data_IF_453879692814
#
_entry.id   IF_453879692814
#
_cell.length_a   1.000
_cell.length_b   1.000
_cell.length_c   1.000
_cell.angle_alpha   90.00
_cell.angle_beta   90.00
_cell.angle_gamma   90.00
#
_symmetry.space_group_name_H-M   'P 1'
#
loop_
_entity.id
_entity.type
_entity.pdbx_description
1 polymer ?
#
# COMPACT_ATOMS: atom_id res chain seq x y z
N UNK A 1 -1.82 -14.45 14.28
CA UNK A 1 -2.30 -13.30 14.26
C UNK A 1 -3.17 -13.05 13.49
N UNK A 2 -2.20 -12.11 12.93
CA UNK A 2 -3.12 -11.30 11.94
C UNK A 2 -4.00 -12.00 11.19
N UNK A 3 -3.69 -12.92 10.14
CA UNK A 3 -4.40 -13.94 9.79
C UNK A 3 -5.67 -14.31 10.16
N UNK A 4 -6.13 -14.68 11.77
CA UNK A 4 -7.41 -14.93 12.36
C UNK A 4 -8.31 -13.61 11.84
N UNK A 5 -7.46 -12.14 12.73
CA UNK A 5 -8.19 -11.44 12.74
C UNK A 5 -8.65 -10.57 11.08
N UNK A 6 -7.65 -11.26 10.31
CA UNK A 6 -8.42 -10.37 9.13
C UNK A 6 -9.44 -11.61 8.69
N UNK A 7 -9.15 -12.94 8.90
CA UNK A 7 -10.20 -13.94 8.87
C UNK A 7 -12.17 -13.20 9.38
N UNK A 8 -11.68 -13.01 10.53
CA UNK A 8 -12.49 -12.73 11.42
C UNK A 8 -13.47 -11.49 10.90
N UNK A 9 -12.70 -10.57 10.28
CA UNK A 9 -13.17 -9.28 9.55
C UNK A 9 -13.57 -9.28 8.73
N UNK A 10 -13.24 -10.58 7.78
CA UNK A 10 -13.90 -10.43 5.88
C UNK A 10 -14.40 -12.09 5.98
N UNK A 11 -14.31 -12.99 6.68
CA UNK A 11 -14.46 -14.07 6.45
C UNK A 11 -16.03 -14.38 5.72
N UNK A 12 -16.78 -13.72 6.69
CA UNK A 12 -18.37 -13.92 6.08
C UNK A 12 -18.41 -13.03 4.53
N UNK A 13 -17.99 -12.19 4.61
CA UNK A 13 -18.05 -11.44 3.20
C UNK A 13 -17.49 -12.47 2.43
N UNK A 14 -16.56 -13.09 2.36
CA UNK A 14 -15.70 -13.79 1.25
C UNK A 14 -16.56 -15.23 1.10
N UNK A 15 -16.83 -15.80 2.39
CA UNK A 15 -18.00 -16.98 2.55
C UNK A 15 -19.01 -16.76 1.36
N UNK A 16 -19.90 -15.13 1.62
CA UNK A 16 -20.59 -14.80 0.80
C UNK A 16 -20.79 -14.73 -0.86
N UNK A 17 -19.77 -14.29 -1.19
CA UNK A 17 -19.20 -14.41 -2.76
C UNK A 17 -18.75 -15.43 -2.94
N UNK A 18 -18.38 -16.84 -2.29
CA UNK A 18 -17.96 -17.54 -2.84
C UNK A 18 -19.36 -18.55 -3.26
N UNK A 19 -19.81 -18.61 -1.82
CA UNK A 19 -21.66 -18.96 -2.45
C UNK A 19 -22.71 -18.88 -3.52
N UNK A 20 -22.74 -17.13 -3.36
CA UNK A 20 -23.82 -16.41 -3.90
C UNK A 20 -23.41 -16.38 -5.59
N UNK A 21 -21.67 -15.99 -6.25
CA UNK A 21 -21.58 -15.72 -6.95
C UNK A 21 -20.68 -16.45 -7.98
N UNK A 22 -19.70 -17.65 -6.91
CA UNK A 22 -19.03 -18.87 -7.65
C UNK A 22 -19.75 -20.37 -7.80
N UNK A 23 -20.81 -19.98 -6.73
CA UNK A 23 -21.17 -21.52 -6.58
C UNK A 23 -20.19 -22.69 -5.66
N UNK A 24 -19.23 -22.19 -5.08
CA UNK A 24 -18.00 -22.65 -3.96
C UNK A 24 -19.15 -22.87 -2.81
N UNK A 25 -18.18 -24.00 -2.27
CA UNK A 25 -18.56 -24.29 -0.61
C UNK A 25 -17.84 -23.51 0.21
N UNK A 26 -18.60 -22.64 1.60
CA UNK A 26 -17.89 -21.97 2.07
C UNK A 26 -16.88 -22.73 2.74
N UNK A 27 -15.60 -21.64 3.24
CA UNK A 27 -14.51 -21.82 3.66
C UNK A 27 -14.50 -22.07 5.07
N UNK A 28 -14.40 -23.15 6.32
CA UNK A 28 -14.61 -23.38 7.64
C UNK A 28 -13.88 -21.81 8.20
N UNK A 29 -14.54 -21.29 9.43
CA UNK A 29 -13.88 -20.49 10.29
C UNK A 29 -12.99 -20.61 10.87
N UNK A 30 -13.02 -21.89 11.36
CA UNK A 30 -11.43 -22.83 11.65
C UNK A 30 -10.05 -22.67 11.08
N UNK A 31 -10.74 -23.25 9.73
CA UNK A 31 -9.70 -23.85 8.17
C UNK A 31 -9.49 -22.50 7.80
N UNK A 32 -9.66 -21.99 7.81
CA UNK A 32 -9.81 -20.07 6.77
C UNK A 32 -8.65 -19.28 7.15
N UNK A 33 -7.89 -19.10 8.48
CA UNK A 33 -7.19 -18.50 8.76
C UNK A 33 -5.94 -19.17 8.20
N UNK A 34 -5.74 -20.40 8.48
CA UNK A 34 -4.11 -20.75 7.75
C UNK A 34 -4.40 -21.43 6.23
N UNK A 35 -5.06 -20.93 5.57
CA UNK A 35 -5.46 -21.85 3.92
C UNK A 35 -4.20 -21.37 3.23
N UNK A 36 -4.40 -20.38 3.25
CA UNK A 36 -3.16 -19.79 2.19
C UNK A 36 -1.96 -20.22 2.20
N UNK A 37 -1.58 -20.51 3.70
CA UNK A 37 -0.22 -20.93 3.79
C UNK A 37 -0.05 -22.51 3.85
N UNK A 38 -1.18 -22.85 4.48
CA UNK A 38 -1.32 -24.86 4.77
C UNK A 38 -1.18 -25.34 2.82
N UNK A 39 -1.65 -24.22 2.21
CA UNK A 39 -1.93 -24.45 0.60
C UNK A 39 -0.72 -23.79 -0.29
N UNK A 40 0.04 -23.38 0.34
CA UNK A 40 1.34 -22.41 0.05
C UNK A 40 1.04 -21.91 -1.51
N UNK A 41 0.09 -21.44 -1.36
CA UNK A 41 -0.92 -20.28 -2.43
C UNK A 41 0.20 -19.31 -2.93
N UNK A 42 0.94 -19.23 -4.19
CA UNK A 42 2.10 -18.38 -4.52
C UNK A 42 1.50 -16.92 -4.27
N UNK A 43 2.20 -16.28 -4.30
CA UNK A 43 1.96 -14.50 -4.00
C UNK A 43 3.58 -13.84 -4.23
N UNK A 44 3.12 -12.62 -4.39
CA UNK A 44 4.10 -11.83 -4.86
C UNK A 44 4.08 -10.56 -3.62
N UNK A 45 5.01 -9.90 -3.66
CA UNK A 45 5.22 -8.63 -2.53
C UNK A 45 5.80 -8.00 -3.23
N UNK A 46 4.99 -6.66 -3.57
CA UNK A 46 5.51 -5.52 -4.34
C UNK A 46 6.32 -4.65 -3.92
N UNK A 47 7.26 -4.99 -3.42
CA UNK A 47 8.41 -3.83 -3.12
C UNK A 47 9.69 -4.31 -3.03
N UNK A 48 10.61 -3.78 -3.03
CA UNK A 48 11.99 -3.58 -3.13
C UNK A 48 12.78 -3.85 -2.18
N UNK A 49 13.39 -5.31 -2.40
CA UNK A 49 14.59 -5.73 -1.82
C UNK A 49 15.45 -5.33 -1.03
N UNK A 50 15.90 -4.53 -1.99
CA UNK A 50 16.96 -3.35 -1.10
C UNK A 50 16.04 -2.20 0.34
N UNK A 51 14.83 -2.04 0.03
CA UNK A 51 14.37 -2.03 1.62
C UNK A 51 13.92 -2.67 2.68
N UNK A 52 13.20 -3.63 1.73
CA UNK A 52 13.30 -5.03 3.09
C UNK A 52 13.93 -6.16 1.63
N UNK A 53 14.88 -6.82 2.71
CA UNK A 53 14.94 -8.23 1.85
C UNK A 53 13.92 -9.45 2.61
N UNK A 54 14.13 -10.09 1.14
CA UNK A 54 13.12 -11.19 1.76
C UNK A 54 13.39 -12.24 3.77
N UNK A 55 12.58 -12.18 4.25
CA UNK A 55 13.04 -13.38 5.30
C UNK A 55 13.11 -14.32 4.80
N UNK A 56 14.22 -14.69 5.73
CA UNK A 56 14.65 -16.40 5.36
C UNK A 56 13.77 -17.84 5.94
N UNK A 57 12.66 -17.50 6.51
CA UNK A 57 11.60 -18.16 7.07
C UNK A 57 10.23 -18.68 6.00
N UNK A 58 10.41 -17.65 5.00
CA UNK A 58 9.72 -17.38 3.74
C UNK A 58 9.70 -19.01 2.79
N UNK A 59 8.35 -19.50 2.58
CA UNK A 59 8.91 -20.67 1.55
C UNK A 59 9.09 -19.87 0.23
N UNK A 60 9.35 -21.41 -0.64
CA UNK A 60 9.87 -20.69 -2.31
C UNK A 60 8.22 -20.26 -2.91
N UNK A 61 7.16 -20.19 -2.41
CA UNK A 61 6.18 -20.07 -2.71
C UNK A 61 5.46 -18.59 -2.82
N UNK A 62 6.65 -17.57 -2.13
CA UNK A 62 6.61 -16.66 -1.46
C UNK A 62 7.35 -16.05 -2.44
N UNK A 63 7.33 -14.50 -3.23
CA UNK A 63 8.53 -13.87 -3.95
C UNK A 63 8.27 -12.29 -3.70
N UNK A 64 9.29 -11.74 -4.09
CA UNK A 64 9.10 -10.21 -3.84
C UNK A 64 9.84 -9.82 -5.49
N UNK A 65 9.05 -9.16 -5.98
CA UNK A 65 9.06 -8.10 -7.32
C UNK A 65 10.07 -7.25 -7.44
N UNK A 66 10.03 -6.46 -6.47
CA UNK A 66 10.40 -4.81 -6.50
C UNK A 66 9.10 -4.32 -6.78
N UNK A 67 9.31 -2.89 -6.76
CA UNK A 67 8.15 -2.30 -7.14
C UNK A 67 7.24 -2.56 -8.43
N UNK A 68 5.80 -1.98 -8.24
CA UNK A 68 4.99 -2.07 -9.36
C UNK A 68 4.97 -0.64 -10.15
N UNK A 69 5.72 -0.45 -10.97
CA UNK A 69 5.35 1.22 -11.55
C UNK A 69 4.70 0.78 -12.90
N UNK A 70 3.76 2.19 -12.99
CA UNK A 70 2.96 2.11 -13.79
C UNK A 70 3.50 2.97 -15.17
N UNK A 71 3.31 3.06 -16.50
CA UNK A 71 3.85 3.97 -17.61
C UNK A 71 3.42 4.98 -16.87
N UNK A 72 4.84 6.10 -16.84
CA UNK A 72 3.85 7.71 -17.02
C UNK A 72 3.44 8.25 -18.38
N UNK A 73 2.04 8.52 -17.87
CA UNK A 73 1.72 9.27 -19.32
C UNK A 73 2.51 10.64 -19.93
N UNK A 74 2.52 10.75 -20.77
CA UNK A 74 2.84 12.38 -21.68
C UNK A 74 2.58 13.70 -20.37
N UNK A 75 3.11 13.94 -19.78
CA UNK A 75 2.32 15.18 -19.19
C UNK A 75 3.38 16.58 -19.45
N UNK A 76 2.81 17.52 -19.84
CA UNK A 76 2.62 18.79 -19.89
C UNK A 76 2.33 19.58 -18.39
N UNK A 77 3.41 20.32 -17.64
CA UNK A 77 3.49 21.13 -17.06
C UNK A 77 2.78 22.29 -17.07
N UNK A 78 1.99 23.08 -16.18
CA UNK A 78 2.11 24.40 -16.33
C UNK A 78 3.37 25.48 -16.31
N UNK A 79 3.47 26.89 -17.04
CA UNK A 79 4.24 27.66 -16.92
C UNK A 79 5.02 27.62 -15.43
N UNK A 80 3.92 28.23 -15.15
CA UNK A 80 4.62 28.52 -13.59
C UNK A 80 5.12 27.28 -12.73
N UNK A 81 4.61 26.45 -12.58
CA UNK A 81 5.00 25.13 -12.21
C UNK A 81 6.63 24.75 -13.06
N UNK A 82 7.12 24.75 -14.54
CA UNK A 82 7.80 24.79 -15.11
C UNK A 82 8.97 26.01 -15.08
N UNK A 83 8.71 26.60 -14.12
CA UNK A 83 9.42 27.97 -13.48
C UNK A 83 9.73 27.44 -12.40
N UNK A 84 9.04 27.42 -11.66
CA UNK A 84 9.44 26.51 -10.19
C UNK A 84 10.32 25.49 -10.19
N UNK A 85 9.89 24.30 -10.89
CA UNK A 85 11.51 23.48 -11.17
C UNK A 85 12.66 23.58 -11.79
N UNK A 86 12.77 24.59 -12.41
CA UNK A 86 13.71 25.28 -13.04
C UNK A 86 14.57 26.28 -11.97
N UNK A 87 14.13 26.53 -11.01
CA UNK A 87 15.32 27.23 -9.62
C UNK A 87 15.81 26.47 -8.80
N UNK A 88 15.70 26.81 -8.07
CA UNK A 88 16.84 26.05 -6.75
C UNK A 88 15.73 24.45 -6.60
N UNK A 89 16.77 23.71 -6.25
CA UNK A 89 16.53 22.05 -6.15
C UNK A 89 15.02 22.25 -4.99
N UNK A 90 13.77 21.81 -5.62
CA UNK A 90 12.57 21.82 -4.44
C UNK A 90 12.42 20.42 -3.88
N UNK A 91 12.28 21.36 -2.83
CA UNK A 91 11.33 19.89 -1.83
C UNK A 91 9.88 19.83 -1.96
N UNK A 92 9.57 18.43 -2.33
CA UNK A 92 7.78 17.89 -2.56
C UNK A 92 7.67 17.67 -0.96
N UNK A 93 6.48 18.19 -0.65
CA UNK A 93 6.04 17.70 0.60
C UNK A 93 3.98 17.46 0.12
N UNK A 94 4.32 16.27 0.99
CA UNK A 94 2.44 15.53 0.40
C UNK A 94 2.68 14.05 1.49
N UNK A 95 1.43 14.02 1.89
CA UNK A 95 1.07 13.07 3.06
C UNK A 95 0.00 12.35 2.39
N UNK A 96 0.16 11.87 1.13
CA UNK A 96 -1.49 11.28 0.62
C UNK A 96 -2.67 12.32 1.13
N UNK A 97 -3.42 11.52 1.17
CA UNK A 97 -4.79 11.36 1.62
C UNK A 97 -5.17 11.22 3.04
N UNK A 98 -5.17 12.05 3.82
CA UNK A 98 -5.09 11.45 5.49
C UNK A 98 -6.39 12.55 6.27
N UNK A 99 -6.92 12.05 6.88
CA UNK A 99 -7.58 12.69 7.73
C UNK A 99 -7.02 13.31 9.08
N UNK A 100 -6.93 14.70 9.25
CA UNK A 100 -6.43 15.31 10.36
C UNK A 100 -6.86 16.06 11.37
N UNK A 101 -6.86 15.85 12.59
CA UNK A 101 -7.96 16.74 13.43
C UNK A 101 -7.97 18.18 13.05
N UNK A 102 -6.88 18.66 12.93
CA UNK A 102 -6.58 20.20 12.44
C UNK A 102 -5.29 20.19 11.30
N UNK A 103 -5.97 20.75 10.17
CA UNK A 103 -5.40 20.94 8.72
C UNK A 103 -4.62 22.39 8.53
N UNK A 104 -5.44 22.68 8.97
CA UNK A 104 -4.98 24.38 8.84
C UNK A 104 -3.36 24.52 9.91
N UNK A 105 -3.76 23.96 11.16
CA UNK A 105 -2.44 24.10 11.76
C UNK A 105 -0.98 23.05 11.51
N UNK A 106 -1.43 22.10 11.40
CA UNK A 106 -0.72 21.38 10.19
C UNK A 106 -0.29 22.34 9.19
N UNK A 107 -1.04 22.59 8.28
CA UNK A 107 -0.24 23.72 7.16
C UNK A 107 0.93 24.83 7.39
N UNK A 108 0.28 25.80 8.51
CA UNK A 108 1.14 26.74 8.88
C UNK A 108 2.42 26.00 9.65
N UNK A 109 2.18 25.11 10.15
CA UNK A 109 3.60 24.35 10.91
C UNK A 109 4.37 23.82 9.39
N UNK A 110 4.05 23.54 8.14
CA UNK A 110 4.81 23.35 7.27
C UNK A 110 5.15 24.45 6.34
N UNK A 111 4.37 25.73 6.98
CA UNK A 111 4.94 27.08 6.50
C UNK A 111 6.44 27.62 7.06
N UNK A 112 5.79 27.25 8.58
CA UNK A 112 6.91 28.03 9.43
C UNK A 112 8.14 27.31 9.42
N UNK A 113 8.16 25.71 9.34
CA UNK A 113 9.37 24.90 8.96
C UNK A 113 10.29 25.43 7.65
N UNK A 114 8.98 25.61 6.71
CA UNK A 114 9.88 25.87 5.67
C UNK A 114 10.52 27.63 5.38
N UNK A 115 10.13 28.37 6.04
CA UNK A 115 10.74 29.75 6.21
C UNK A 115 11.89 29.62 7.15
N UNK A 116 12.01 28.77 8.57
CA UNK A 116 13.04 28.35 8.83
C UNK A 116 14.07 27.66 8.65
N UNK A 117 14.23 26.83 7.60
CA UNK A 117 15.20 25.92 6.74
C UNK A 117 15.43 26.67 5.41
N UNK A 118 14.93 27.60 4.79
CA UNK A 118 15.27 28.22 3.52
C UNK A 118 14.17 27.36 2.62
#
# INVERSE_FOLDING_TARGET
MIELLSWQALGDIINRFRAKCLGLDPVSTIRGPDMLQRLKVPHTYCWSPALIPKPKDWGSHVSISGFCFLTTPDYAPASDLLEFLNGPAPIYIGFGSIVLDDPDAMTQLIFEAARRTG
#
